data_IF_727524718599
#
_entry.id   IF_727524718599
#
_cell.length_a   1.000
_cell.length_b   1.000
_cell.length_c   1.000
_cell.angle_alpha   90.00
_cell.angle_beta   90.00
_cell.angle_gamma   90.00
#
_symmetry.space_group_name_H-M   'P 1'
#
loop_
_entity.id
_entity.type
_entity.pdbx_description
1 polymer ?
#
# COMPACT_ATOMS: atom_id res chain seq x y z
N UNK A 1 6.69 13.32 -20.42
CA UNK A 1 5.70 12.84 -19.25
C UNK A 1 6.32 13.52 -18.05
N UNK A 2 6.33 14.25 -17.47
CA UNK A 2 6.91 14.58 -15.88
C UNK A 2 7.12 13.79 -15.00
N UNK A 3 8.41 13.71 -13.72
CA UNK A 3 8.73 12.38 -13.03
C UNK A 3 7.56 12.17 -12.02
N UNK A 4 6.58 13.10 -11.63
CA UNK A 4 5.46 12.89 -11.01
C UNK A 4 4.19 12.60 -11.95
N UNK A 5 4.17 12.39 -13.32
CA UNK A 5 3.32 11.75 -14.14
C UNK A 5 3.75 10.32 -14.20
N UNK A 6 5.31 9.96 -14.25
CA UNK A 6 5.21 8.50 -14.11
C UNK A 6 4.74 7.88 -12.62
N UNK A 7 5.14 8.14 -11.46
CA UNK A 7 4.97 8.15 -10.14
C UNK A 7 3.44 7.54 -10.46
N UNK A 8 2.58 8.66 -10.73
CA UNK A 8 1.24 8.52 -10.83
C UNK A 8 0.66 7.12 -11.49
N UNK A 9 1.10 7.35 -12.65
CA UNK A 9 0.95 6.05 -13.49
C UNK A 9 1.56 4.32 -12.63
N UNK A 10 2.76 4.47 -12.41
CA UNK A 10 3.48 3.34 -11.30
C UNK A 10 2.00 2.76 -10.30
N UNK A 11 1.64 3.72 -9.73
CA UNK A 11 0.70 3.74 -8.08
C UNK A 11 -0.13 3.11 -9.04
N UNK A 12 -0.83 3.56 -10.03
CA UNK A 12 -2.18 3.10 -10.90
C UNK A 12 -2.52 1.57 -11.41
N UNK A 13 -0.72 1.41 -11.63
CA UNK A 13 -0.71 -0.23 -12.21
C UNK A 13 -0.57 -0.54 -11.48
N UNK A 14 -0.08 -0.58 -10.32
CA UNK A 14 0.52 -1.50 -8.65
C UNK A 14 -0.86 -1.15 -8.24
N UNK A 15 -1.81 -0.40 -8.44
CA UNK A 15 -3.03 -0.82 -7.73
C UNK A 15 -3.85 -1.83 -8.22
N UNK A 16 -4.02 -1.78 -9.86
CA UNK A 16 -4.88 -2.60 -10.57
C UNK A 16 -3.91 -3.78 -10.12
N UNK A 17 -2.91 -4.10 -10.09
CA UNK A 17 -2.10 -5.84 -9.95
C UNK A 17 -2.56 -6.18 -8.46
N UNK A 18 -2.62 -5.05 -7.81
CA UNK A 18 -3.02 -5.73 -6.35
C UNK A 18 -4.08 -5.74 -5.93
N UNK A 19 -5.09 -5.29 -6.50
CA UNK A 19 -6.47 -5.36 -6.65
C UNK A 19 -7.17 -7.06 -8.10
N UNK A 20 -6.06 -7.46 -9.03
CA UNK A 20 -6.60 -8.60 -9.58
C UNK A 20 -5.92 -9.38 -8.89
N UNK A 21 -5.09 -9.39 -7.74
CA UNK A 21 -4.19 -10.19 -6.85
C UNK A 21 -2.86 -10.87 -7.65
N UNK A 22 -2.77 -10.09 -8.70
CA UNK A 22 -1.31 -10.45 -9.56
C UNK A 22 -0.10 -9.95 -8.82
N UNK A 23 -0.18 -8.56 -7.78
CA UNK A 23 0.82 -8.38 -7.17
C UNK A 23 1.11 -9.72 -5.97
N UNK A 24 0.27 -10.12 -5.24
CA UNK A 24 0.40 -11.36 -4.11
C UNK A 24 -1.16 -10.98 -3.66
N UNK A 25 -1.67 -12.26 -3.94
CA UNK A 25 -2.94 -12.58 -3.46
C UNK A 25 -3.34 -12.81 -2.20
N UNK A 26 -2.29 -13.35 -1.32
CA UNK A 26 -2.59 -12.94 0.11
C UNK A 26 -2.71 -11.63 0.47
N UNK A 27 -2.11 -10.87 -0.17
CA UNK A 27 -2.28 -9.21 0.44
C UNK A 27 -3.50 -8.77 0.16
N UNK A 28 -4.31 -9.00 -1.07
CA UNK A 28 -5.61 -8.84 -1.45
C UNK A 28 -6.66 -9.41 -0.70
N UNK A 29 -6.44 -10.94 -0.78
CA UNK A 29 -7.04 -10.94 0.67
C UNK A 29 -7.15 -10.96 2.08
N UNK A 30 -5.99 -10.54 2.75
CA UNK A 30 -5.74 -9.88 4.00
C UNK A 30 -6.28 -8.85 4.00
N UNK A 31 -5.71 -7.80 2.90
CA UNK A 31 -6.71 -6.22 2.72
C UNK A 31 -8.25 -6.38 3.01
N UNK A 32 -9.00 -7.19 2.11
CA UNK A 32 -10.29 -7.49 2.20
C UNK A 32 -11.08 -7.99 3.21
N UNK A 33 -10.15 -8.79 4.23
CA UNK A 33 -10.72 -9.58 5.06
C UNK A 33 -10.50 -8.79 6.63
N UNK A 34 -9.51 -7.82 6.63
CA UNK A 34 -9.34 -6.81 7.44
C UNK A 34 -10.31 -5.36 7.11
N UNK A 35 -10.17 -4.87 5.86
CA UNK A 35 -10.90 -3.82 5.80
C UNK A 35 -12.24 -4.05 4.03
N UNK A 36 -13.65 -4.67 4.49
CA UNK A 36 -14.12 -5.04 3.15
C UNK A 36 -15.23 -4.00 2.69
N UNK A 37 -14.67 -2.14 3.02
CA UNK A 37 -14.86 -1.74 2.81
C UNK A 37 -13.93 -0.97 1.43
N UNK A 38 -12.61 -1.66 1.43
CA UNK A 38 -11.81 -1.04 0.73
C UNK A 38 -11.96 -1.44 -0.50
N UNK A 39 -11.97 0.05 -1.63
CA UNK A 39 -12.53 -0.09 -3.28
C UNK A 39 -11.04 0.30 -4.05
N UNK A 40 -10.37 1.10 -3.07
CA UNK A 40 -9.11 1.41 -3.67
C UNK A 40 -8.31 2.03 -2.98
N UNK A 41 -6.69 1.27 -2.90
CA UNK A 41 -5.54 1.34 -1.69
C UNK A 41 -4.54 1.22 -2.71
N UNK A 42 -3.33 2.36 -2.34
CA UNK A 42 -1.99 2.36 -3.01
C UNK A 42 -1.11 1.98 -2.28
N UNK A 43 -0.11 0.88 -2.87
CA UNK A 43 1.25 0.70 -2.09
C UNK A 43 2.17 1.66 -2.35
N UNK A 44 2.39 2.58 -1.27
CA UNK A 44 3.45 3.54 -0.86
C UNK A 44 4.75 3.09 -0.98
N UNK A 45 5.01 1.90 -0.34
CA UNK A 45 6.19 1.39 -0.07
C UNK A 45 6.11 -0.16 -0.34
N UNK A 46 7.38 -1.17 -0.30
CA UNK A 46 7.46 -2.34 -0.21
C UNK A 46 8.42 -2.44 0.06
N UNK A 47 8.98 -3.63 0.85
CA UNK A 47 10.17 -4.17 1.40
C UNK A 47 10.15 -5.24 1.65
N UNK A 48 11.18 -6.02 0.90
CA UNK A 48 11.69 -7.75 0.69
C UNK A 48 12.55 -7.82 2.12
N UNK A 49 12.34 -8.06 3.40
CA UNK A 49 12.81 -8.64 4.76
C UNK A 49 13.10 -9.84 4.28
N UNK A 50 14.21 -10.68 3.94
CA UNK A 50 15.37 -11.77 4.39
C UNK A 50 14.01 -12.79 4.34
N UNK A 51 12.91 -12.93 4.50
CA UNK A 51 11.76 -14.29 4.16
C UNK A 51 10.33 -13.73 3.91
N UNK A 52 10.25 -11.94 4.49
CA UNK A 52 8.94 -11.87 4.37
C UNK A 52 8.66 -10.35 3.14
N UNK A 53 7.30 -10.10 2.74
CA UNK A 53 6.73 -9.19 1.86
C UNK A 53 6.70 -7.98 2.90
N UNK A 54 7.02 -6.66 3.32
CA UNK A 54 5.90 -5.44 3.82
C UNK A 54 5.32 -4.63 3.15
N UNK A 55 4.01 -4.78 2.93
CA UNK A 55 3.77 -3.95 2.32
C UNK A 55 3.03 -2.65 2.76
N UNK A 56 3.56 -1.43 2.47
CA UNK A 56 3.13 -0.06 2.71
C UNK A 56 2.32 0.22 2.14
N UNK A 57 0.34 0.42 2.45
CA UNK A 57 -0.56 0.41 1.67
C UNK A 57 -1.46 1.64 2.48
N UNK A 58 -1.75 2.94 1.76
CA UNK A 58 -2.73 3.82 1.68
C UNK A 58 -3.62 3.27 1.78
N UNK A 59 -4.58 3.09 2.70
CA UNK A 59 -6.34 2.15 2.78
C UNK A 59 -7.21 3.42 2.93
N UNK A 60 -6.84 5.09 3.31
CA UNK A 60 -7.12 6.37 3.32
C UNK A 60 -6.80 7.42 3.65
N UNK A 61 -7.08 8.49 3.79
CA UNK A 61 -6.50 10.04 4.08
C UNK A 61 -5.60 9.73 5.29
N UNK A 62 -6.16 8.64 5.95
CA UNK A 62 -5.83 8.45 7.80
C UNK A 62 -4.73 7.50 8.65
N UNK A 63 -4.91 6.96 7.30
CA UNK A 63 -4.13 5.87 7.99
C UNK A 63 -3.61 4.73 6.80
N UNK A 64 -2.20 3.81 6.90
CA UNK A 64 -1.43 3.03 6.65
C UNK A 64 -1.81 1.93 6.92
N UNK A 65 -2.23 1.08 6.32
CA UNK A 65 -2.01 -0.55 6.59
C UNK A 65 -0.60 -1.57 6.27
N UNK A 66 0.26 -1.64 7.21
CA UNK A 66 1.38 -2.43 7.17
C UNK A 66 0.89 -4.05 7.03
N UNK A 67 1.25 -4.62 5.62
CA UNK A 67 1.01 -6.32 5.71
C UNK A 67 2.13 -6.59 5.46
N UNK A 68 2.51 -7.98 6.59
CA UNK A 68 3.59 -8.20 6.28
C UNK A 68 3.33 -9.78 5.92
N UNK A 69 3.68 -10.36 5.03
CA UNK A 69 3.05 -11.91 4.27
C UNK A 69 5.10 -12.77 3.98
N UNK A 70 4.62 -13.56 4.89
CA UNK A 70 5.65 -14.40 4.79
C UNK A 70 5.82 -15.25 3.35
N UNK A 71 7.20 -15.47 3.05
CA UNK A 71 7.22 -15.93 1.21
C UNK A 71 7.33 -17.59 1.51
N UNK A 72 7.53 -17.76 3.12
CA UNK A 72 7.57 -19.28 3.41
C UNK A 72 6.28 -19.99 3.53
N UNK A 73 5.18 -19.37 3.45
CA UNK A 73 3.74 -19.75 3.89
C UNK A 73 2.78 -19.38 2.73
N UNK A 74 2.03 -19.98 2.64
CA UNK A 74 0.59 -19.48 1.56
C UNK A 74 -0.51 -19.82 2.32
N UNK A 75 -0.44 -19.43 3.74
CA UNK A 75 -1.46 -19.43 4.69
C UNK A 75 -1.54 -17.94 5.30
N UNK A 76 -3.19 -17.49 4.80
CA UNK A 76 -3.56 -16.05 5.14
C UNK A 76 -4.04 -15.99 6.80
N UNK A 77 -3.96 -17.08 7.54
CA UNK A 77 -4.24 -16.46 8.70
C UNK A 77 -2.15 -16.26 9.54
N UNK A 78 -1.29 -16.36 8.42
CA UNK A 78 -0.36 -16.29 9.35
C UNK A 78 0.32 -14.50 8.63
N UNK A 79 -0.78 -14.22 7.70
CA UNK A 79 -0.31 -12.41 7.54
C UNK A 79 -0.81 -11.61 8.58
N UNK A 80 0.36 -10.76 8.75
CA UNK A 80 -0.05 -9.79 9.84
C UNK A 80 -0.38 -8.66 9.27
N UNK A 81 -1.55 -7.61 10.03
CA UNK A 81 -1.67 -6.67 9.55
C UNK A 81 -1.53 -5.55 11.14
N UNK A 82 -1.32 -4.57 10.56
CA UNK A 82 -1.26 -3.37 11.62
C UNK A 82 -1.66 -2.12 11.10
N UNK A 83 -2.59 -1.04 11.53
CA UNK A 83 -2.84 0.39 10.57
C UNK A 83 -2.13 1.20 11.79
N UNK A 84 -1.49 2.28 10.69
CA UNK A 84 -0.61 3.34 11.81
C UNK A 84 -1.32 4.37 11.01
N UNK A 85 -1.45 4.95 11.79
CA UNK A 85 -1.55 7.03 11.33
C UNK A 85 -0.60 7.37 10.02
N UNK A 86 -1.39 7.83 9.44
CA UNK A 86 -0.49 8.55 8.63
C UNK A 86 0.18 9.70 8.51
N UNK A 87 0.37 10.71 9.70
CA UNK A 87 1.08 11.36 10.09
C UNK A 87 1.91 10.51 10.58
N UNK A 88 2.04 9.58 11.47
CA UNK A 88 3.13 8.72 12.14
C UNK A 88 4.15 7.51 10.86
N UNK A 89 3.21 7.49 9.65
CA UNK A 89 4.10 7.14 8.84
C UNK A 89 5.12 8.63 7.91
N UNK A 90 4.62 9.56 7.96
CA UNK A 90 5.23 10.50 7.19
C UNK A 90 6.67 10.89 8.34
N UNK A 91 6.23 10.94 9.82
CA UNK A 91 7.17 10.79 10.71
C UNK A 91 8.55 10.18 10.27
N UNK A 92 8.41 9.32 9.99
CA UNK A 92 9.73 8.04 9.57
C UNK A 92 10.46 8.43 8.44
N UNK A 93 12.37 7.97 8.68
CA UNK A 93 12.82 8.61 7.87
C UNK A 93 12.23 8.03 6.13
N UNK A 94 12.04 8.24 6.06
CA UNK A 94 11.83 7.79 3.98
C UNK A 94 12.66 8.34 3.28
N UNK A 95 13.08 7.68 1.83
CA UNK A 95 13.55 7.64 0.74
C UNK A 95 12.97 9.53 -0.05
N UNK A 96 13.92 10.08 -0.71
CA UNK A 96 13.30 11.29 -1.47
C UNK A 96 11.80 10.89 -2.17
N UNK A 97 12.36 9.51 -2.80
CA UNK A 97 11.56 8.76 -3.99
C UNK A 97 10.04 8.47 -2.75
N UNK A 98 10.41 7.68 -1.90
CA UNK A 98 9.32 7.10 -0.85
C UNK A 98 8.91 8.39 -0.49
N UNK A 99 8.80 9.63 -0.28
CA UNK A 99 8.26 10.88 -0.02
C UNK A 99 7.27 11.16 -1.34
N UNK A 100 8.34 11.07 -2.21
CA UNK A 100 7.36 11.51 -3.67
C UNK A 100 6.04 10.57 -3.63
N UNK A 101 6.83 9.74 -3.78
CA UNK A 101 5.37 8.71 -3.75
C UNK A 101 4.14 8.98 -3.17
N UNK A 102 4.79 8.91 -1.56
CA UNK A 102 3.22 9.21 -0.69
C UNK A 102 2.37 10.59 -1.13
N UNK A 103 3.22 11.63 -1.49
CA UNK A 103 2.72 12.85 -1.82
C UNK A 103 1.23 12.64 -3.17
N UNK A 104 2.13 11.91 -3.95
CA UNK A 104 1.25 11.61 -4.99
C UNK A 104 -0.11 10.81 -5.13
N UNK A 105 0.38 9.65 -3.81
CA UNK A 105 -0.67 8.55 -3.40
C UNK A 105 -1.83 9.45 -2.41
N UNK A 106 -1.08 10.29 -1.92
CA UNK A 106 -2.07 10.97 -1.13
C UNK A 106 -3.25 11.66 -2.15
N UNK A 107 -2.27 12.47 -3.16
CA UNK A 107 -3.57 13.70 -4.19
C UNK A 107 -4.60 12.03 -4.70
N UNK A 108 -4.30 11.34 -5.29
CA UNK A 108 -4.47 10.49 -5.95
C UNK A 108 -5.94 10.17 -4.89
N UNK A 109 -5.30 9.46 -3.85
CA UNK A 109 -6.95 9.63 -2.71
C UNK A 109 -7.88 10.03 -2.38
N UNK A 110 -7.45 11.56 -2.32
CA UNK A 110 -8.31 12.98 -2.15
C UNK A 110 -9.46 12.69 -3.46
N UNK A 111 -8.52 12.74 -4.80
CA UNK A 111 -9.57 12.82 -5.97
C UNK A 111 -10.78 11.15 -6.20
N UNK A 112 -10.30 10.44 -5.60
CA UNK A 112 -11.37 8.95 -5.03
C UNK A 112 -11.94 8.96 -4.27
N UNK A 113 -11.45 9.71 -2.97
CA UNK A 113 -12.59 10.14 -1.87
C UNK A 113 -12.41 11.57 -1.14
N UNK A 114 -13.56 11.59 -2.16
CA UNK A 114 -14.25 13.39 -1.88
C UNK A 114 -15.05 13.34 -0.48
N UNK A 115 -14.32 13.89 0.71
CA UNK A 115 -14.61 13.84 1.83
C UNK A 115 -15.97 14.42 2.02
#
# INVERSE_FOLDING_TARGET
>A
MSSRDHVRADLLSSMVSMFSGSTNPLLLAALKAAFPWLSFALIVNWIPEQAEDIYWVLIDLDRIAIVEISRLSSDLEEVSIEVLDLNKYKERRLSIDSRRKLEVAIDLMKENYPS
#
